data_IF_937735868707
#
_entry.id   IF_937735868707
#
_cell.length_a   1.000
_cell.length_b   1.000
_cell.length_c   1.000
_cell.angle_alpha   90.00
_cell.angle_beta   90.00
_cell.angle_gamma   90.00
#
_symmetry.space_group_name_H-M   'P 1'
#
loop_
_entity.id
_entity.type
_entity.pdbx_description
1 polymer ?
#
# COMPACT_ATOMS: atom_id res chain seq x y z
N UNK A 1 22.18 44.60 -32.96
CA UNK A 1 20.50 45.65 -33.14
C UNK A 1 20.33 44.30 -32.17
N UNK A 2 19.98 44.31 -30.89
CA UNK A 2 19.06 43.45 -30.73
C UNK A 2 18.07 44.43 -29.10
N UNK A 3 17.22 45.27 -29.28
CA UNK A 3 16.98 46.25 -28.10
C UNK A 3 16.42 45.25 -26.97
N UNK A 4 16.72 45.03 -26.03
CA UNK A 4 16.66 44.43 -24.84
C UNK A 4 15.07 45.16 -24.00
N UNK A 5 13.92 44.24 -23.77
CA UNK A 5 12.52 45.01 -23.30
C UNK A 5 13.33 46.08 -21.71
N UNK A 6 13.26 47.26 -22.40
CA UNK A 6 13.25 48.01 -20.82
C UNK A 6 11.35 48.69 -20.41
N UNK A 7 11.03 47.71 -19.79
CA UNK A 7 10.08 48.16 -18.75
C UNK A 7 10.22 48.65 -17.70
N UNK A 8 9.89 50.11 -18.14
CA UNK A 8 9.94 51.41 -17.14
C UNK A 8 8.25 51.31 -16.74
N UNK A 9 8.26 51.23 -15.61
CA UNK A 9 6.87 51.53 -14.69
C UNK A 9 7.34 52.58 -13.74
N UNK A 10 6.43 53.91 -14.38
CA UNK A 10 6.10 55.16 -13.47
C UNK A 10 4.98 54.74 -12.54
N UNK A 11 5.86 54.95 -11.70
CA UNK A 11 4.42 55.30 -10.31
C UNK A 11 4.43 56.84 -10.70
N UNK A 12 3.13 57.02 -10.97
CA UNK A 12 2.09 57.79 -10.19
C UNK A 12 0.63 57.52 -11.18
N UNK A 13 0.05 57.56 -10.64
CA UNK A 13 -2.05 57.64 -11.06
C UNK A 13 -2.31 55.96 -11.20
N UNK A 14 -3.03 55.18 -10.89
CA UNK A 14 -4.09 54.19 -10.95
C UNK A 14 -3.69 52.77 -11.48
N UNK A 15 -4.07 51.57 -10.92
CA UNK A 15 -3.84 50.30 -11.52
C UNK A 15 -4.11 50.32 -12.69
N UNK A 16 -3.00 49.81 -13.67
CA UNK A 16 -3.40 49.87 -15.11
C UNK A 16 -4.13 48.52 -15.72
N UNK A 17 -5.19 48.27 -16.45
CA UNK A 17 -5.57 47.57 -16.46
C UNK A 17 -4.65 46.32 -17.32
N UNK A 18 -3.69 46.47 -17.80
CA UNK A 18 -2.62 45.47 -18.18
C UNK A 18 -1.73 45.05 -16.77
N UNK A 19 -1.67 45.54 -15.54
CA UNK A 19 -0.93 44.87 -15.00
C UNK A 19 -2.15 44.53 -14.15
N UNK A 20 -3.43 44.81 -14.04
CA UNK A 20 -3.96 43.52 -13.18
C UNK A 20 -4.36 42.47 -14.27
N UNK A 21 -4.22 42.24 -15.49
CA UNK A 21 -4.45 41.57 -16.70
C UNK A 21 -3.11 40.53 -16.22
N UNK A 22 -1.89 40.92 -15.98
CA UNK A 22 -0.79 40.18 -16.37
C UNK A 22 -0.62 39.45 -14.88
N UNK A 23 -1.24 39.94 -13.46
CA UNK A 23 -0.94 39.50 -12.48
C UNK A 23 -2.17 38.44 -12.35
N UNK A 24 -3.42 38.55 -13.41
CA UNK A 24 -4.40 37.79 -12.91
C UNK A 24 -3.51 36.42 -13.83
N UNK A 25 -3.20 36.48 -14.97
CA UNK A 25 -2.77 35.55 -15.55
C UNK A 25 -1.64 34.81 -15.25
N UNK A 26 -0.53 35.59 -14.61
CA UNK A 26 0.44 34.79 -13.41
C UNK A 26 -0.35 33.74 -12.09
N UNK A 27 -1.19 34.77 -11.63
CA UNK A 27 -1.86 33.64 -10.76
C UNK A 27 -2.48 32.45 -11.22
N UNK A 28 -3.16 32.75 -12.20
CA UNK A 28 -3.56 31.80 -12.96
C UNK A 28 -2.75 30.59 -13.57
N UNK A 29 -2.03 30.71 -13.78
CA UNK A 29 -0.25 30.11 -14.12
C UNK A 29 -0.07 28.98 -12.61
N UNK A 30 0.05 29.51 -11.52
CA UNK A 30 0.99 29.36 -10.67
C UNK A 30 -0.89 28.33 -9.78
N UNK A 31 -1.64 28.90 -9.68
CA UNK A 31 -2.95 27.92 -9.67
C UNK A 31 -3.09 26.64 -10.03
N UNK A 32 -3.12 26.63 -11.78
CA UNK A 32 -3.24 25.43 -12.50
C UNK A 32 -2.13 24.27 -12.05
N UNK A 33 -0.91 24.55 -11.70
CA UNK A 33 0.10 24.01 -11.06
C UNK A 33 0.23 23.45 -9.67
N UNK A 34 -0.63 24.03 -8.84
CA UNK A 34 -0.70 23.51 -7.53
C UNK A 34 -2.09 22.79 -7.20
N UNK A 35 -3.20 23.17 -7.93
CA UNK A 35 -4.11 22.02 -8.27
C UNK A 35 -3.72 20.74 -8.73
N UNK A 36 -2.61 20.47 -9.66
CA UNK A 36 -2.07 19.07 -9.97
C UNK A 36 -1.11 18.20 -8.70
N UNK A 37 -0.68 19.54 -7.93
CA UNK A 37 -0.22 18.80 -6.16
C UNK A 37 -1.08 18.48 -5.70
N UNK A 38 -2.53 18.58 -5.23
CA UNK A 38 -3.72 18.27 -5.07
C UNK A 38 -4.05 17.29 -4.89
N UNK A 39 -4.26 16.89 -6.36
CA UNK A 39 -4.69 15.67 -7.33
C UNK A 39 -3.60 14.54 -6.82
N UNK A 40 -2.28 15.12 -7.07
CA UNK A 40 -1.30 14.06 -6.75
C UNK A 40 -1.19 13.52 -5.39
N UNK A 41 -1.46 14.28 -4.55
CA UNK A 41 -0.98 14.24 -2.96
C UNK A 41 -2.62 13.15 -2.82
N UNK A 42 -3.56 13.41 -2.65
CA UNK A 42 -4.83 12.72 -2.82
C UNK A 42 -4.30 11.47 -3.26
N UNK A 43 -4.00 11.05 -4.33
CA UNK A 43 -3.91 9.78 -5.17
C UNK A 43 -2.69 9.25 -4.27
N UNK A 44 -1.69 9.65 -3.81
CA UNK A 44 -0.56 9.22 -3.31
C UNK A 44 -1.37 8.92 -1.67
N UNK A 45 -1.73 9.45 -1.34
CA UNK A 45 -2.72 8.98 0.21
C UNK A 45 -3.19 7.99 0.35
N UNK A 46 -4.15 7.96 -0.74
CA UNK A 46 -4.94 6.72 -1.26
C UNK A 46 -4.18 5.15 -1.23
N UNK A 47 -3.20 5.35 -2.04
CA UNK A 47 -2.30 4.51 -2.05
C UNK A 47 -1.67 3.95 -0.58
N UNK A 48 -1.51 5.19 -0.46
CA UNK A 48 -0.41 4.77 1.02
C UNK A 48 -1.40 3.87 2.15
N UNK A 49 -2.43 4.43 1.96
CA UNK A 49 -3.52 4.07 3.13
C UNK A 49 -3.67 2.80 2.74
N UNK A 50 -3.73 2.27 1.40
CA UNK A 50 -4.24 0.64 1.37
C UNK A 50 -2.68 -0.13 1.39
N UNK A 51 -1.48 0.15 1.07
CA UNK A 51 -0.63 -0.72 1.55
C UNK A 51 -0.33 -1.02 2.72
N UNK A 52 -0.84 0.44 3.15
CA UNK A 52 -0.20 0.12 5.39
C UNK A 52 -1.61 -0.65 5.76
N UNK A 53 -3.32 -1.06 5.21
CA UNK A 53 -4.08 -1.37 5.71
C UNK A 53 -3.92 -2.86 5.45
N UNK A 54 -3.21 -3.16 3.95
CA UNK A 54 -2.67 -4.27 3.64
C UNK A 54 -1.41 -5.15 4.47
N UNK A 55 -0.90 -4.14 4.43
CA UNK A 55 0.51 -4.62 5.50
C UNK A 55 0.24 -4.54 7.22
N UNK A 56 -0.80 -4.35 7.83
CA UNK A 56 -1.38 -4.28 8.67
C UNK A 56 -2.31 -5.93 8.76
N UNK A 57 -3.26 -6.21 7.89
CA UNK A 57 -3.63 -7.50 7.32
C UNK A 57 -2.57 -8.86 7.30
N UNK A 58 -1.37 -8.41 6.79
CA UNK A 58 -0.54 -8.90 6.55
C UNK A 58 0.46 -9.79 7.68
N UNK A 59 0.47 -8.41 8.51
CA UNK A 59 1.42 -8.27 9.92
C UNK A 59 0.33 -9.33 11.19
N UNK A 60 -0.80 -9.11 11.47
CA UNK A 60 -1.39 -9.70 12.35
C UNK A 60 -1.44 -11.24 11.46
N UNK A 61 -1.84 -11.88 10.93
CA UNK A 61 -2.06 -13.14 10.18
C UNK A 61 -0.54 -13.96 10.22
N UNK A 62 0.96 -13.12 10.17
CA UNK A 62 2.09 -13.28 9.96
C UNK A 62 1.88 -13.99 11.90
N UNK A 63 1.93 -12.98 12.32
CA UNK A 63 1.63 -12.87 14.14
C UNK A 63 0.75 -14.19 14.70
N UNK A 64 -0.13 -14.49 13.98
CA UNK A 64 -0.92 -15.16 14.24
C UNK A 64 -0.35 -16.70 14.00
N UNK A 65 0.21 -16.64 13.12
CA UNK A 65 1.44 -18.37 12.54
C UNK A 65 2.23 -18.38 13.12
N UNK A 66 2.59 -17.74 13.86
CA UNK A 66 3.87 -17.32 14.52
C UNK A 66 3.36 -17.84 16.07
N UNK A 67 2.27 -17.39 16.20
CA UNK A 67 1.67 -18.18 17.48
C UNK A 67 1.17 -19.66 17.60
N UNK A 68 0.67 -19.86 16.40
CA UNK A 68 0.27 -21.60 16.10
C UNK A 68 1.27 -22.51 16.13
N UNK A 69 2.40 -21.36 15.31
CA UNK A 69 4.39 -22.29 15.32
C UNK A 69 4.90 -22.78 16.63
N UNK A 70 4.31 -21.72 17.98
CA UNK A 70 4.67 -22.39 19.36
C UNK A 70 3.90 -22.87 19.62
N UNK A 71 2.81 -23.51 20.01
CA UNK A 71 1.17 -23.64 20.95
C UNK A 71 1.11 -25.06 20.07
N UNK A 72 1.92 -25.68 18.31
CA UNK A 72 0.61 -26.30 18.60
C UNK A 72 1.87 -27.57 17.89
N UNK A 73 1.96 -28.28 17.17
CA UNK A 73 3.18 -29.11 15.91
C UNK A 73 2.11 -28.38 14.77
N UNK A 74 3.08 -29.22 13.99
CA UNK A 74 2.77 -28.58 12.98
C UNK A 74 1.32 -28.74 12.07
N UNK A 75 0.94 -30.48 11.93
CA UNK A 75 0.05 -30.81 10.88
C UNK A 75 -1.77 -30.36 11.84
N UNK A 76 -1.11 -29.73 13.73
CA UNK A 76 -2.53 -29.19 14.17
C UNK A 76 -2.22 -27.78 13.79
N UNK A 77 -1.68 -27.12 13.90
CA UNK A 77 -1.32 -25.89 13.11
C UNK A 77 -2.13 -25.71 12.17
N UNK A 78 -1.80 -26.79 10.78
CA UNK A 78 -2.60 -26.32 9.48
C UNK A 78 -3.80 -26.89 9.82
N UNK A 79 -4.79 -27.96 10.45
CA UNK A 79 -6.01 -27.84 10.70
C UNK A 79 -6.59 -26.51 11.55
N UNK A 80 -6.11 -25.93 12.40
CA UNK A 80 -6.43 -24.87 13.24
C UNK A 80 -6.41 -23.79 12.08
N UNK A 81 -5.38 -23.64 11.70
CA UNK A 81 -5.95 -22.83 10.22
C UNK A 81 -7.41 -22.76 9.64
N UNK A 82 -7.61 -23.92 8.82
CA UNK A 82 -8.98 -24.28 8.47
C UNK A 82 -10.32 -24.36 9.37
N UNK A 83 -9.86 -25.07 10.59
CA UNK A 83 -11.21 -25.28 11.10
C UNK A 83 -11.43 -24.13 12.47
N UNK A 84 -10.55 -23.57 12.88
CA UNK A 84 -10.51 -22.29 13.74
C UNK A 84 -10.43 -20.82 13.32
N UNK A 85 -9.71 -20.83 11.94
CA UNK A 85 -9.29 -19.27 11.42
C UNK A 85 -9.84 -19.39 10.23
N UNK A 86 -10.98 -20.87 9.75
CA UNK A 86 -11.98 -20.07 8.79
C UNK A 86 -11.30 -20.14 7.48
N UNK A 87 -9.53 -20.57 7.53
CA UNK A 87 -9.18 -20.25 6.08
C UNK A 87 -9.16 -21.90 4.84
N UNK A 88 -9.61 -21.43 4.09
CA UNK A 88 -9.52 -22.63 2.63
C UNK A 88 -8.58 -23.36 2.29
N UNK A 89 -8.07 -24.52 1.91
CA UNK A 89 -7.03 -24.90 1.31
C UNK A 89 -7.17 -25.22 0.27
N UNK A 90 -6.49 -24.49 -0.46
CA UNK A 90 -5.78 -24.13 -2.40
C UNK A 90 -5.26 -25.12 -2.64
N UNK A 91 -4.32 -25.90 -1.82
CA UNK A 91 -3.22 -26.74 -2.60
C UNK A 91 -2.76 -27.79 -1.06
N UNK A 92 -3.08 -28.78 -1.97
CA UNK A 92 -2.64 -29.91 -0.31
C UNK A 92 -1.37 -30.14 -0.75
N UNK A 93 -0.59 -30.06 -2.16
CA UNK A 93 0.62 -30.19 -2.04
C UNK A 93 1.98 -29.35 -1.26
N UNK A 94 0.81 -28.12 -1.47
CA UNK A 94 1.50 -26.48 -1.24
C UNK A 94 1.52 -26.03 -0.11
N UNK A 95 0.85 -26.87 1.05
CA UNK A 95 -0.43 -25.80 2.61
C UNK A 95 -0.11 -24.77 1.83
N UNK A 96 -0.88 -24.48 0.89
CA UNK A 96 -1.65 -23.05 0.57
C UNK A 96 -3.03 -22.91 1.14
N UNK A 97 -3.23 -22.21 1.65
CA UNK A 97 -4.51 -21.48 2.23
C UNK A 97 -5.41 -20.02 1.75
N UNK A 98 -6.27 -19.88 1.43
CA UNK A 98 -6.89 -18.56 1.18
C UNK A 98 -8.35 -18.47 2.09
N UNK A 99 -8.10 -17.31 2.21
CA UNK A 99 -9.29 -16.19 2.91
C UNK A 99 -9.55 -14.75 2.92
N UNK A 100 -11.03 -14.26 2.49
CA UNK A 100 -11.44 -12.92 2.12
C UNK A 100 -11.71 -12.49 3.83
N UNK A 101 -11.03 -11.25 3.76
CA UNK A 101 -11.12 -10.43 4.80
C UNK A 101 -11.30 -8.93 4.76
N UNK A 102 -12.14 -8.48 4.86
CA UNK A 102 -12.45 -6.59 4.57
C UNK A 102 -11.93 -6.51 3.24
N UNK A 103 -12.68 -6.99 2.31
CA UNK A 103 -12.74 -7.21 0.26
C UNK A 103 -11.21 -7.70 0.26
N UNK A 104 -10.75 -7.66 1.01
CA UNK A 104 -8.88 -8.21 0.64
C UNK A 104 -8.82 -9.79 0.82
N UNK A 105 -8.31 -10.34 -0.37
CA UNK A 105 -7.91 -11.60 0.04
C UNK A 105 -6.33 -12.13 0.32
N UNK A 106 -6.83 -12.83 1.21
CA UNK A 106 -5.08 -13.08 2.01
C UNK A 106 -4.79 -14.79 1.60
N UNK A 107 -3.82 -14.83 1.37
CA UNK A 107 -2.89 -16.03 0.99
C UNK A 107 -1.88 -16.40 2.24
N UNK A 108 -2.33 -17.71 2.52
CA UNK A 108 -0.98 -18.23 3.80
C UNK A 108 -0.38 -19.43 2.82
N UNK A 109 1.07 -19.47 2.64
CA UNK A 109 1.36 -20.64 1.90
C UNK A 109 3.05 -21.20 3.49
N UNK A 110 3.03 -22.18 3.76
CA UNK A 110 3.31 -23.02 4.66
C UNK A 110 4.14 -23.97 4.09
N UNK A 111 5.78 -23.82 3.30
CA UNK A 111 6.47 -24.55 2.81
C UNK A 111 7.61 -25.67 3.55
N UNK A 112 7.68 -26.61 4.10
CA UNK A 112 8.94 -27.38 4.99
C UNK A 112 10.07 -26.78 4.00
N UNK A 113 11.42 -26.31 4.80
CA UNK A 113 12.74 -26.09 4.76
C UNK A 113 13.59 -26.70 5.55
N UNK A 114 13.92 -28.07 5.26
CA UNK A 114 14.69 -28.40 6.24
C UNK A 114 13.93 -28.91 7.85
N UNK A 115 14.72 -28.11 8.82
CA UNK A 115 13.67 -27.91 9.85
C UNK A 115 13.26 -26.82 10.23
N UNK A 116 12.89 -26.35 9.40
CA UNK A 116 12.17 -25.09 10.04
C UNK A 116 11.00 -24.88 8.68
N UNK A 117 10.11 -23.83 8.66
CA UNK A 117 8.65 -23.90 8.35
C UNK A 117 8.86 -22.25 6.79
N UNK A 118 8.76 -22.21 5.56
CA UNK A 118 8.97 -20.79 5.09
C UNK A 118 7.68 -20.64 5.12
N UNK A 119 7.01 -19.64 5.99
CA UNK A 119 5.77 -19.17 5.94
C UNK A 119 5.80 -17.62 5.20
N UNK A 120 4.80 -17.38 4.32
CA UNK A 120 4.17 -16.41 3.19
C UNK A 120 2.97 -16.13 3.68
N UNK A 121 2.83 -14.77 3.89
CA UNK A 121 1.59 -14.43 3.98
C UNK A 121 1.58 -13.57 2.79
N UNK A 122 0.78 -13.10 1.93
CA UNK A 122 -0.40 -12.15 0.63
C UNK A 122 -1.03 -11.72 0.99
N UNK A 123 -1.36 -10.78 0.82
CA UNK A 123 -2.78 -9.78 1.08
C UNK A 123 -2.83 -8.96 -0.61
N UNK A 124 -4.01 -9.62 -1.16
CA UNK A 124 -4.73 -8.67 -2.50
C UNK A 124 -5.61 -8.18 -2.10
N UNK A 125 -5.54 -7.19 -3.32
CA UNK A 125 -7.02 -6.38 -3.67
C UNK A 125 -6.99 -6.07 -4.69
N UNK A 126 -8.37 -6.43 -5.47
CA UNK A 126 -8.52 -6.42 -6.59
C UNK A 126 -7.20 -7.04 -7.79
N UNK A 127 -7.03 -8.39 -7.17
CA UNK A 127 -5.79 -8.61 -7.45
C UNK A 127 -4.68 -8.77 -7.70
N UNK A 128 -4.16 -7.37 -7.41
CA UNK A 128 -3.21 -6.96 -7.45
C UNK A 128 -2.77 -7.29 -5.76
N UNK A 129 -1.26 -7.48 -5.58
CA UNK A 129 -0.54 -8.01 -4.43
C UNK A 129 -0.61 -6.36 -3.64
N UNK A 130 -0.67 -6.35 -2.56
CA UNK A 130 -0.83 -5.06 -1.58
C UNK A 130 0.67 -4.91 -0.70
N UNK A 131 0.27 -6.50 0.09
CA UNK A 131 1.58 -6.75 1.05
C UNK A 131 1.97 -8.43 0.87
N UNK A 132 2.74 -8.08 1.22
CA UNK A 132 3.73 -9.68 0.90
C UNK A 132 4.44 -9.60 2.44
N UNK A 133 4.49 -10.42 3.56
CA UNK A 133 5.06 -10.91 4.62
C UNK A 133 5.74 -12.62 4.77
N UNK A 134 7.30 -12.29 5.00
CA UNK A 134 7.80 -13.90 4.52
C UNK A 134 8.73 -13.91 5.67
N UNK A 135 8.45 -14.97 6.27
CA UNK A 135 9.44 -15.57 7.50
C UNK A 135 9.85 -17.03 7.74
N UNK A 136 11.12 -17.62 8.12
CA UNK A 136 11.61 -18.48 8.62
C UNK A 136 10.73 -19.17 10.06
N UNK A 137 10.24 -20.16 10.29
CA UNK A 137 9.56 -20.65 11.57
C UNK A 137 10.37 -21.86 12.07
N UNK A 138 10.41 -21.85 13.13
CA UNK A 138 10.71 -23.59 14.06
C UNK A 138 9.67 -23.67 14.52
N UNK A 139 8.91 -24.65 14.09
CA UNK A 139 7.78 -25.09 14.44
C UNK A 139 8.25 -26.09 15.83
N UNK A 140 7.09 -25.96 17.12
CA UNK A 140 7.22 -27.08 17.82
C UNK A 140 7.22 -28.35 17.64
N UNK A 141 7.77 -29.17 17.90
CA UNK A 141 7.14 -30.89 17.68
C UNK A 141 6.06 -31.03 18.30
#
# INVERSE_FOLDING_TARGET
MISFFRFKFSLNQGFTLIEVLVSLSLISMILTAVLGLFVFSAKSSKRSKESFDATYIARNHMEMIYGLSKTVDFESGLDRLRTEKGFERLSLSENLFGKTVEEKYVTISLKEWGNLIDAIVNVYEDSILRAKMETLLIWAE
#
